data_IF_778023241888
#
_entry.id   IF_778023241888
#
_cell.length_a   1.000
_cell.length_b   1.000
_cell.length_c   1.000
_cell.angle_alpha   90.00
_cell.angle_beta   90.00
_cell.angle_gamma   90.00
#
_symmetry.space_group_name_H-M   'P 1'
#
loop_
_entity.id
_entity.type
_entity.pdbx_description
1 polymer ?
#
# COMPACT_ATOMS: atom_id res chain seq x y z
N UNK A 1 -10.06 6.02 -7.19
CA UNK A 1 -10.09 4.97 -7.71
C UNK A 1 -9.46 3.94 -7.54
N UNK A 2 -9.61 3.10 -7.23
CA UNK A 2 -7.90 1.91 -7.00
C UNK A 2 -8.34 0.11 -7.24
N UNK A 3 -7.19 -0.30 -7.64
CA UNK A 3 -7.77 -1.90 -7.84
C UNK A 3 -6.04 -2.78 -6.81
N UNK A 4 -6.95 -3.77 -6.36
CA UNK A 4 -5.69 -5.05 -6.31
C UNK A 4 -5.98 -6.18 -7.75
N UNK A 5 -4.87 -7.23 -7.44
CA UNK A 5 -5.33 -8.68 -7.65
C UNK A 5 -6.08 -9.28 -7.31
N UNK A 6 -6.49 -10.29 -8.14
CA UNK A 6 -7.82 -11.18 -7.36
C UNK A 6 -7.10 -11.72 -5.60
N UNK A 7 -5.97 -12.51 -6.15
CA UNK A 7 -5.20 -13.01 -4.91
C UNK A 7 -4.35 -12.02 -4.15
N UNK A 8 -3.92 -10.57 -3.95
CA UNK A 8 -4.05 -9.97 -3.14
C UNK A 8 -5.43 -9.13 -2.52
N UNK A 9 -6.21 -9.19 -3.37
CA UNK A 9 -7.72 -9.09 -2.67
C UNK A 9 -8.19 -10.15 -1.77
N UNK A 10 -8.21 -11.02 -1.70
CA UNK A 10 -8.42 -11.94 -1.13
C UNK A 10 -7.22 -12.73 -0.14
N UNK A 11 -5.80 -11.56 0.06
CA UNK A 11 -5.39 -12.34 1.04
C UNK A 11 -5.87 -12.33 2.11
N UNK A 12 -5.47 -13.10 3.07
CA UNK A 12 -5.98 -12.69 4.81
C UNK A 12 -5.45 -11.67 5.51
N UNK A 13 -4.57 -10.53 4.81
CA UNK A 13 -4.07 -9.34 5.31
C UNK A 13 -4.60 -8.34 5.00
N UNK A 14 -5.48 -8.23 3.57
CA UNK A 14 -6.18 -7.38 3.02
C UNK A 14 -7.23 -6.92 3.91
N UNK A 15 -7.85 -5.86 4.15
CA UNK A 15 -8.42 -5.44 5.31
C UNK A 15 -9.56 -4.72 4.70
N UNK A 16 -11.13 -5.03 5.04
CA UNK A 16 -11.89 -4.03 4.88
C UNK A 16 -11.50 -3.28 6.25
N UNK A 17 -11.01 -1.89 6.73
CA UNK A 17 -11.36 -1.45 7.87
C UNK A 17 -12.59 -0.66 8.39
N UNK A 18 -12.95 -0.80 9.44
CA UNK A 18 -14.53 0.08 9.74
C UNK A 18 -13.83 0.82 11.04
N UNK A 19 -13.11 0.42 11.64
CA UNK A 19 -12.42 1.77 13.11
C UNK A 19 -10.95 1.45 13.18
N UNK A 20 -10.84 2.20 14.15
CA UNK A 20 -9.33 2.51 14.95
C UNK A 20 -9.13 2.55 16.43
N UNK A 21 -8.43 2.24 16.52
CA UNK A 21 -8.62 2.18 18.47
C UNK A 21 -9.37 1.63 19.17
N UNK A 22 -10.16 0.89 18.52
CA UNK A 22 -12.08 0.44 19.54
C UNK A 22 -12.73 1.43 19.03
N UNK A 23 -12.60 2.51 18.42
CA UNK A 23 -13.76 3.15 18.20
C UNK A 23 -14.18 3.21 16.29
N UNK A 24 -15.27 3.66 16.10
CA UNK A 24 -15.40 3.90 14.43
C UNK A 24 -14.59 4.90 13.93
N UNK A 25 -14.24 4.72 12.98
CA UNK A 25 -13.21 5.33 11.79
C UNK A 25 -13.64 6.83 11.79
N UNK A 26 -12.76 7.40 12.26
CA UNK A 26 -12.56 8.85 11.80
C UNK A 26 -12.83 9.26 10.29
N UNK A 27 -13.25 10.13 9.34
CA UNK A 27 -13.64 10.73 8.81
C UNK A 27 -12.22 11.22 7.76
N UNK A 28 -11.28 12.17 8.69
CA UNK A 28 -9.55 11.91 7.77
C UNK A 28 -9.25 10.40 7.73
N UNK A 29 -9.43 9.40 8.14
CA UNK A 29 -8.97 8.12 7.96
C UNK A 29 -9.59 7.44 7.17
N UNK A 30 -10.82 8.22 6.38
CA UNK A 30 -11.45 7.95 5.04
C UNK A 30 -13.09 6.83 5.75
N UNK A 31 -13.48 7.17 6.11
CA UNK A 31 -14.78 6.57 6.87
C UNK A 31 -15.46 6.39 5.99
N UNK A 32 -17.02 5.55 5.88
CA UNK A 32 -16.94 5.36 7.25
C UNK A 32 -16.16 3.56 6.91
N UNK A 33 -15.76 3.04 5.84
CA UNK A 33 -14.86 1.97 5.64
C UNK A 33 -13.94 2.41 4.64
N UNK A 34 -12.89 1.66 4.97
CA UNK A 34 -11.44 1.68 4.13
C UNK A 34 -10.91 0.66 3.78
N UNK A 35 -9.88 0.55 2.52
CA UNK A 35 -8.88 -0.46 2.20
C UNK A 35 -7.72 -0.46 3.32
N UNK A 36 -7.29 -1.69 3.88
CA UNK A 36 -5.75 -1.89 4.23
C UNK A 36 -4.77 -2.82 3.82
N UNK A 37 -3.60 -2.68 2.79
CA UNK A 37 -2.97 -3.43 2.49
C UNK A 37 -1.65 -3.59 3.22
N UNK A 38 -1.28 -3.96 4.30
CA UNK A 38 -0.06 -3.69 4.85
C UNK A 38 1.48 -3.67 4.20
N UNK A 39 1.54 -4.80 3.29
CA UNK A 39 2.51 -4.94 2.67
C UNK A 39 2.62 -3.91 1.65
N UNK A 40 1.84 -2.73 1.13
CA UNK A 40 1.75 -1.71 -0.22
C UNK A 40 1.90 -0.69 0.55
N UNK A 41 2.27 0.60 -0.24
CA UNK A 41 2.19 2.11 0.07
C UNK A 41 1.06 2.22 0.40
N UNK A 42 1.05 3.20 0.91
CA UNK A 42 -0.56 3.77 1.41
C UNK A 42 -1.42 3.82 0.58
N UNK A 43 -0.97 4.48 -0.65
CA UNK A 43 -1.88 4.92 -1.77
C UNK A 43 -2.81 3.85 -2.31
N UNK A 44 -2.37 2.51 -1.81
CA UNK A 44 -3.65 1.53 -2.73
C UNK A 44 -4.40 1.39 -1.38
N UNK A 45 -4.42 1.75 -0.28
CA UNK A 45 -5.25 1.48 0.72
C UNK A 45 -6.21 2.73 0.46
N UNK A 46 -7.40 2.83 -0.20
CA UNK A 46 -8.26 3.47 -0.65
C UNK A 46 -9.20 3.87 0.21
N UNK A 47 -9.67 5.05 0.69
CA UNK A 47 -10.51 5.54 1.65
C UNK A 47 -12.07 5.61 0.89
N UNK A 48 -12.95 5.74 2.34
CA UNK A 48 -14.14 5.85 1.70
C UNK A 48 -14.72 5.33 0.67
N UNK A 49 -15.00 4.50 0.60
CA UNK A 49 -15.66 2.86 -0.79
C UNK A 49 -16.90 2.89 -0.59
N UNK A 50 -17.19 3.55 -1.74
CA UNK A 50 -18.01 3.37 -2.01
C UNK A 50 -19.08 2.43 -2.95
N UNK A 51 -18.08 1.51 -3.71
CA UNK A 51 -18.21 0.49 -4.73
C UNK A 51 -17.03 -0.15 -5.10
N UNK A 52 -17.09 -1.55 -5.19
CA UNK A 52 -16.32 -2.51 -5.43
C UNK A 52 -17.08 -3.40 -6.75
N UNK A 53 -15.83 -3.44 -7.64
CA UNK A 53 -16.39 -3.96 -8.52
C UNK A 53 -15.14 -5.30 -9.02
N UNK A 54 -15.26 -6.24 -9.41
CA UNK A 54 -15.01 -7.49 -10.21
C UNK A 54 -14.50 -7.18 -11.56
N UNK A 55 -13.58 -7.27 -12.21
CA UNK A 55 -13.37 -7.13 -13.58
C UNK A 55 -12.40 -7.95 -14.11
N UNK A 56 -12.18 -8.60 -15.02
CA UNK A 56 -11.07 -9.79 -15.98
C UNK A 56 -9.77 -8.62 -16.11
N UNK A 57 -9.87 -7.23 -16.27
CA UNK A 57 -8.36 -6.79 -16.79
C UNK A 57 -7.98 -6.10 -15.84
N UNK A 58 -6.91 -5.55 -15.73
CA UNK A 58 -6.42 -4.58 -14.48
C UNK A 58 -6.92 -3.41 -14.68
N UNK A 59 -7.76 -2.90 -13.79
CA UNK A 59 -8.16 -1.43 -13.76
C UNK A 59 -7.25 -0.11 -13.50
N UNK A 60 -7.64 1.19 -13.95
CA UNK A 60 -6.28 2.21 -14.27
C UNK A 60 -6.68 2.33 -12.32
N UNK A 61 -5.84 2.99 -12.21
CA UNK A 61 -5.42 3.34 -10.46
C UNK A 61 -4.97 5.02 -10.48
N UNK A 62 -5.64 5.87 -9.48
CA UNK A 62 -5.43 6.86 -9.49
C UNK A 62 -4.11 7.49 -9.51
N UNK A 63 -3.01 7.09 -8.79
CA UNK A 63 -1.92 7.77 -8.69
C UNK A 63 -1.09 7.16 -10.18
N UNK A 64 -1.54 6.16 -10.33
CA UNK A 64 -0.87 5.40 -11.70
C UNK A 64 -1.36 6.52 -12.88
N UNK A 65 -2.17 6.70 -12.98
CA UNK A 65 -2.82 7.57 -14.08
C UNK A 65 -2.32 8.84 -13.79
N UNK A 66 -1.84 9.28 -12.68
CA UNK A 66 -1.11 10.90 -12.62
C UNK A 66 0.27 10.74 -13.04
N UNK A 67 0.95 9.89 -12.40
CA UNK A 67 2.40 9.90 -12.31
C UNK A 67 2.79 8.08 -12.76
N UNK A 68 2.28 7.43 -14.14
CA UNK A 68 2.61 6.09 -14.07
C UNK A 68 4.33 6.17 -14.39
N UNK A 69 5.09 7.20 -14.19
CA UNK A 69 6.67 6.83 -13.88
C UNK A 69 7.11 6.51 -12.28
N UNK A 70 6.32 7.05 -11.59
CA UNK A 70 6.48 6.82 -10.09
C UNK A 70 5.36 6.27 -9.11
N UNK A 71 4.51 5.50 -10.02
CA UNK A 71 3.40 4.74 -9.03
C UNK A 71 3.12 3.94 -10.16
N UNK A 72 3.60 2.58 -10.00
CA UNK A 72 3.02 1.81 -10.37
C UNK A 72 1.34 1.09 -9.79
N UNK A 73 0.85 -0.18 -10.45
CA UNK A 73 -0.17 -1.01 -10.14
C UNK A 73 0.31 -1.78 -8.86
N UNK A 74 0.85 -2.31 -8.63
CA UNK A 74 1.96 -3.43 -7.61
C UNK A 74 1.93 -2.42 -6.25
N UNK A 75 2.75 -1.92 -6.30
CA UNK A 75 3.18 -0.66 -5.11
C UNK A 75 3.64 -1.63 -3.84
N UNK A 76 4.24 -2.75 -4.09
CA UNK A 76 5.04 -3.72 -3.03
C UNK A 76 5.69 -2.60 -2.45
N UNK A 77 5.73 -2.49 -0.85
CA UNK A 77 6.53 -1.81 -0.32
C UNK A 77 8.11 -2.32 -0.52
N UNK A 78 8.86 -1.81 -1.03
CA UNK A 78 10.32 -2.44 -2.02
C UNK A 78 11.93 -1.20 -1.21
N UNK A 79 12.40 -1.70 -0.40
CA UNK A 79 13.92 -0.95 -0.32
C UNK A 79 14.87 -0.72 -1.23
N UNK A 80 14.87 -1.82 -2.32
CA UNK A 80 15.67 -1.35 -3.36
C UNK A 80 15.74 -0.95 -4.61
N UNK A 81 13.76 -0.71 -4.48
CA UNK A 81 13.54 0.29 -5.89
C UNK A 81 13.23 1.63 -5.19
N UNK A 82 13.81 2.74 -5.76
CA UNK A 82 13.79 4.05 -4.96
C UNK A 82 12.70 4.47 -5.82
N UNK A 83 11.82 5.72 -5.49
CA UNK A 83 10.81 6.67 -6.17
C UNK A 83 11.69 7.12 -7.08
N UNK A 84 11.73 8.14 -8.13
CA UNK A 84 12.69 8.66 -8.87
C UNK A 84 12.73 9.61 -8.51
N UNK A 85 12.21 10.58 -7.18
CA UNK A 85 12.07 11.94 -6.27
C UNK A 85 13.05 11.67 -5.18
N UNK A 86 13.07 10.20 -4.46
CA UNK A 86 14.01 9.90 -2.92
C UNK A 86 13.83 8.47 -2.84
N UNK A 87 15.04 8.15 -1.61
CA UNK A 87 15.40 7.32 -1.30
C UNK A 87 13.69 5.97 -0.54
N UNK A 88 13.89 5.02 -0.87
CA UNK A 88 12.92 4.26 -0.21
C UNK A 88 13.53 2.77 0.62
N UNK A 89 14.66 3.02 0.89
CA UNK A 89 15.65 2.13 1.83
C UNK A 89 15.64 2.86 3.26
N UNK A 90 14.82 3.66 3.77
CA UNK A 90 14.66 4.29 4.87
C UNK A 90 13.29 5.34 4.95
N UNK A 91 12.78 5.02 6.00
CA UNK A 91 11.27 5.76 6.65
C UNK A 91 11.76 6.26 7.88
N UNK A 92 10.76 7.24 7.81
CA UNK A 92 10.49 8.27 8.88
C UNK A 92 9.48 7.24 9.54
N UNK A 93 9.93 7.08 11.29
CA UNK A 93 8.65 6.69 12.02
C UNK A 93 7.94 7.62 12.87
N UNK A 94 6.74 7.64 12.95
CA UNK A 94 5.78 8.40 13.67
C UNK A 94 5.47 7.85 14.74
N UNK A 95 5.52 8.79 15.85
CA UNK A 95 5.00 10.25 16.06
C UNK A 95 6.46 10.37 15.91
N UNK A 96 7.11 11.85 15.74
CA UNK A 96 8.00 12.45 16.20
C UNK A 96 7.91 13.53 16.54
N UNK A 97 9.12 13.82 17.76
CA UNK A 97 9.14 14.94 18.22
C UNK A 97 10.51 16.09 17.65
N UNK A 98 10.46 17.17 18.24
CA UNK A 98 11.87 18.22 17.42
C UNK A 98 13.12 17.31 18.22
N UNK A 99 13.47 16.87 19.08
CA UNK A 99 14.00 15.81 19.93
C UNK A 99 14.33 14.67 19.52
N UNK A 100 13.72 13.84 18.80
CA UNK A 100 13.65 12.19 18.46
C UNK A 100 12.98 12.25 16.93
N UNK A 101 13.82 12.71 16.02
CA UNK A 101 13.81 12.06 14.58
C UNK A 101 14.15 10.65 14.82
N UNK A 102 13.16 9.69 14.60
CA UNK A 102 13.24 8.20 14.46
C UNK A 102 13.56 8.07 12.28
N UNK A 103 14.18 8.07 11.81
CA UNK A 103 14.75 7.07 10.46
C UNK A 103 15.09 5.76 11.30
N UNK A 104 14.10 4.80 10.19
CA UNK A 104 14.90 3.31 10.54
C UNK A 104 14.58 2.66 9.11
N UNK A 105 15.26 1.65 8.91
CA UNK A 105 15.15 0.68 7.71
C UNK A 105 14.24 0.09 7.10
N UNK A 106 13.56 0.22 5.87
CA UNK A 106 12.44 0.10 5.50
C UNK A 106 12.72 -1.21 5.28
N UNK A 107 11.46 -2.05 5.55
CA UNK A 107 11.90 -3.48 5.02
C UNK A 107 10.98 -4.28 3.75
N UNK A 108 11.31 -4.91 3.14
CA UNK A 108 10.68 -5.37 2.21
C UNK A 108 9.16 -5.86 2.39
N UNK A 109 7.98 -6.12 1.48
CA UNK A 109 6.72 -5.91 1.39
C UNK A 109 6.83 -5.43 3.40
N UNK A 110 7.37 -4.40 3.75
CA UNK A 110 7.02 -3.54 4.87
C UNK A 110 7.07 -4.58 6.44
N UNK A 111 7.49 -6.00 6.04
CA UNK A 111 8.07 -6.99 7.36
C UNK A 111 7.18 -8.06 7.15
N UNK A 112 6.21 -8.13 6.16
CA UNK A 112 5.00 -8.89 5.75
C UNK A 112 5.47 -9.90 4.73
N UNK A 113 6.78 -9.92 4.44
CA UNK A 113 7.35 -11.07 3.02
C UNK A 113 7.22 -12.73 3.56
N UNK A 114 7.04 -13.43 4.89
CA UNK A 114 6.54 -14.74 4.69
C UNK A 114 5.28 -15.02 4.30
N UNK A 115 4.39 -14.41 4.43
CA UNK A 115 2.94 -13.67 4.58
C UNK A 115 2.74 -13.65 2.39
N UNK A 116 3.45 -12.82 2.08
CA UNK A 116 2.60 -12.47 0.87
C UNK A 116 3.82 -12.60 -0.30
N UNK A 117 5.32 -12.92 -0.34
CA UNK A 117 6.11 -13.49 -1.27
C UNK A 117 6.16 -14.30 -2.23
N UNK A 118 5.13 -15.12 -2.20
CA UNK A 118 4.59 -16.55 -3.00
C UNK A 118 3.75 -15.71 -4.38
N UNK A 119 3.06 -14.89 -3.81
CA UNK A 119 2.12 -14.19 -4.75
C UNK A 119 2.95 -13.31 -6.01
N UNK A 120 3.82 -13.32 -5.72
CA UNK A 120 4.83 -12.26 -6.77
C UNK A 120 6.18 -13.30 -7.10
N UNK A 121 6.14 -14.72 -6.77
CA UNK A 121 7.51 -15.13 -7.19
C UNK A 121 7.47 -15.11 -9.06
N UNK A 122 8.90 -15.30 -9.38
CA UNK A 122 9.00 -14.61 -10.89
C UNK A 122 8.49 -13.65 -11.65
N UNK A 123 7.97 -12.55 -10.43
CA UNK A 123 7.31 -11.41 -11.23
C UNK A 123 8.93 -10.28 -10.92
N UNK A 124 9.06 -9.50 -12.04
CA UNK A 124 10.18 -8.11 -11.52
C UNK A 124 9.56 -7.27 -10.93
N UNK A 125 9.27 -7.08 -9.62
CA UNK A 125 9.15 -6.00 -8.50
C UNK A 125 9.57 -4.81 -8.82
N UNK A 126 10.96 -4.73 -9.57
CA UNK A 126 10.86 -3.77 -10.08
C UNK A 126 10.10 -2.79 -10.81
N UNK A 127 9.71 -3.97 -12.50
CA UNK A 127 9.39 -2.77 -13.43
C UNK A 127 7.48 -3.13 -12.50
N UNK A 128 7.10 -3.54 -11.24
CA UNK A 128 5.85 -3.23 -10.77
C UNK A 128 5.75 -2.80 -9.77
N UNK A 129 6.53 -1.75 -9.20
CA UNK A 129 6.83 -0.91 -8.19
C UNK A 129 5.50 0.73 -8.21
#
# INVERSE_FOLDING_TARGET
REGLRMDEAMNPLTLMVVGLYGNYLPSQNGAPMRLIVPWKYGFKSIKSIVRINFRESEPNTTWNDLQAREYGFYANVNPNVHHPRWRQDMERRLPQTLFSRQHIETRLFNGYGEHVAHMYEGMDLARYY
#
